data_IF_763676551285
#
_entry.id   IF_763676551285
#
_cell.length_a   1.000
_cell.length_b   1.000
_cell.length_c   1.000
_cell.angle_alpha   90.00
_cell.angle_beta   90.00
_cell.angle_gamma   90.00
#
_symmetry.space_group_name_H-M   'P 1'
#
loop_
_entity.id
_entity.type
_entity.pdbx_description
1 polymer ?
#
# COMPACT_ATOMS: atom_id res chain seq x y z
N UNK A 1 -21.27 -23.69 -12.62
CA UNK A 1 -22.02 -22.47 -12.30
C UNK A 1 -21.07 -21.69 -11.02
N UNK A 2 -20.63 -22.64 -9.72
CA UNK A 2 -20.04 -21.88 -8.76
C UNK A 2 -18.98 -21.22 -8.93
N UNK A 3 -17.94 -22.21 -10.03
CA UNK A 3 -16.45 -21.53 -10.32
C UNK A 3 -16.12 -20.36 -11.00
N UNK A 4 -17.61 -19.80 -11.77
CA UNK A 4 -17.08 -18.53 -12.45
C UNK A 4 -17.93 -17.64 -12.04
N UNK A 5 -18.46 -17.46 -10.87
CA UNK A 5 -19.06 -17.09 -9.72
C UNK A 5 -18.18 -16.89 -8.86
N UNK A 6 -17.43 -17.39 -8.25
CA UNK A 6 -16.40 -17.32 -7.61
C UNK A 6 -15.15 -16.65 -7.99
N UNK A 7 -14.91 -17.19 -9.32
CA UNK A 7 -14.01 -16.02 -9.82
C UNK A 7 -14.45 -14.85 -10.59
N UNK A 8 -15.27 -14.38 -10.78
CA UNK A 8 -15.80 -12.65 -10.73
C UNK A 8 -15.76 -12.15 -9.43
N UNK A 9 -16.47 -12.75 -8.31
CA UNK A 9 -16.58 -12.20 -6.77
C UNK A 9 -15.10 -11.63 -6.32
N UNK A 10 -14.08 -12.67 -6.32
CA UNK A 10 -12.49 -12.84 -6.27
C UNK A 10 -11.88 -11.48 -6.98
N UNK A 11 -12.24 -11.09 -8.53
CA UNK A 11 -11.98 -10.46 -9.32
C UNK A 11 -11.99 -9.21 -8.84
N UNK A 12 -13.56 -8.73 -8.26
CA UNK A 12 -14.17 -7.81 -7.99
C UNK A 12 -13.40 -7.12 -6.58
N UNK A 13 -13.46 -8.17 -5.72
CA UNK A 13 -12.86 -8.12 -4.30
C UNK A 13 -10.61 -7.61 -4.90
N UNK A 14 -10.34 -8.33 -5.82
CA UNK A 14 -9.35 -8.22 -6.12
C UNK A 14 -8.69 -6.35 -6.80
N UNK A 15 -10.06 -6.24 -7.62
CA UNK A 15 -9.65 -4.33 -7.93
C UNK A 15 -10.76 -3.68 -7.02
N UNK A 16 -11.15 -3.83 -6.19
CA UNK A 16 -11.48 -2.95 -5.07
C UNK A 16 -10.27 -2.63 -3.88
N UNK A 17 -9.80 -3.98 -3.24
CA UNK A 17 -8.43 -4.29 -2.62
C UNK A 17 -7.43 -3.32 -3.31
N UNK A 18 -7.31 -3.39 -4.77
CA UNK A 18 -6.13 -2.57 -5.43
C UNK A 18 -6.18 -0.82 -5.31
N UNK A 19 -7.94 -0.13 -4.84
CA UNK A 19 -8.25 0.85 -4.91
C UNK A 19 -7.65 1.36 -3.84
N UNK A 20 -8.10 0.83 -2.42
CA UNK A 20 -8.51 0.87 -1.54
C UNK A 20 -6.87 0.74 -0.86
N UNK A 21 -6.04 -0.02 -1.11
CA UNK A 21 -4.22 -0.04 -1.01
C UNK A 21 -3.66 1.32 -1.65
N UNK A 22 -4.09 1.48 -2.71
CA UNK A 22 -3.31 2.85 -3.70
C UNK A 22 -4.12 3.91 -2.90
N UNK A 23 -5.08 4.11 -2.73
CA UNK A 23 -5.49 5.78 -3.05
C UNK A 23 -5.90 6.30 -1.74
N UNK A 24 -6.79 5.84 -0.55
CA UNK A 24 -6.68 6.44 1.15
C UNK A 24 -5.82 6.62 1.79
N UNK A 25 -4.47 6.24 1.99
CA UNK A 25 -2.99 6.44 2.17
C UNK A 25 -2.33 7.41 2.25
N UNK A 26 -2.12 7.25 0.80
CA UNK A 26 -1.59 8.84 -0.38
C UNK A 26 -2.52 9.68 0.07
N UNK A 27 -3.70 10.36 -0.35
CA UNK A 27 -4.68 11.03 0.12
C UNK A 27 -4.71 11.83 1.23
N UNK A 28 -4.28 11.04 2.69
CA UNK A 28 -4.56 11.42 3.78
C UNK A 28 -2.63 11.75 4.27
N UNK A 29 -1.93 11.10 3.58
CA UNK A 29 -0.78 11.68 3.16
C UNK A 29 -0.68 13.31 2.66
N UNK A 30 -0.99 13.51 1.54
CA UNK A 30 -1.21 14.63 1.11
C UNK A 30 -2.01 15.60 2.06
N UNK A 31 -2.73 15.52 2.81
CA UNK A 31 -3.70 16.23 3.85
C UNK A 31 -2.78 16.73 4.97
N UNK A 32 -2.34 15.59 5.26
CA UNK A 32 -1.06 15.88 6.32
C UNK A 32 -0.05 16.10 6.17
N UNK A 33 0.63 16.61 4.86
CA UNK A 33 1.25 17.22 4.28
C UNK A 33 1.32 19.05 4.19
N UNK A 34 0.02 18.99 3.98
CA UNK A 34 -0.56 20.48 3.63
C UNK A 34 -0.85 21.22 5.06
N UNK A 35 -1.65 20.20 6.44
CA UNK A 35 -1.82 20.91 7.17
C UNK A 35 -0.35 21.04 8.05
N UNK A 36 0.99 20.31 7.83
CA UNK A 36 2.35 20.33 8.24
C UNK A 36 2.56 21.70 7.91
N UNK A 37 2.48 22.22 6.36
CA UNK A 37 2.87 23.44 5.55
C UNK A 37 1.94 24.50 6.60
N UNK A 38 0.89 24.40 6.64
CA UNK A 38 -0.32 25.94 6.74
C UNK A 38 -0.25 26.10 8.26
N UNK A 39 -0.10 25.06 9.00
CA UNK A 39 -0.12 24.82 10.44
C UNK A 39 1.02 25.14 11.58
N UNK A 40 1.80 24.53 10.75
CA UNK A 40 2.71 23.67 11.66
C UNK A 40 2.66 22.54 11.91
N UNK A 41 3.87 21.64 12.45
CA UNK A 41 3.75 20.57 13.05
C UNK A 41 3.26 20.31 14.60
N UNK A 42 3.55 21.00 15.21
CA UNK A 42 3.09 20.76 16.72
C UNK A 42 1.64 21.45 16.54
N UNK A 43 0.50 21.34 16.25
CA UNK A 43 -0.61 21.69 16.36
C UNK A 43 -2.09 20.56 16.32
N UNK A 44 -2.77 21.08 17.21
CA UNK A 44 -4.00 19.51 17.68
C UNK A 44 -4.72 19.48 15.93
N UNK A 45 -4.59 20.12 14.92
CA UNK A 45 -4.88 20.20 13.62
C UNK A 45 -4.40 19.29 13.04
N UNK A 46 -2.93 19.36 13.32
CA UNK A 46 -1.57 18.41 12.39
C UNK A 46 -1.91 16.87 13.16
N UNK A 47 -1.99 17.37 14.61
CA UNK A 47 -2.30 16.21 15.48
C UNK A 47 -2.69 14.85 14.67
N UNK A 48 -4.43 15.65 14.39
CA UNK A 48 -5.48 14.59 14.14
C UNK A 48 -5.09 14.24 13.05
N UNK A 49 -4.27 15.04 12.03
CA UNK A 49 -4.14 14.89 10.55
C UNK A 49 -3.36 13.37 10.80
N UNK A 50 -2.00 13.05 11.53
CA UNK A 50 -1.39 11.87 11.87
C UNK A 50 -2.39 10.84 12.28
N UNK A 51 -3.36 11.23 13.42
CA UNK A 51 -4.10 10.11 13.93
C UNK A 51 -4.78 9.54 12.56
N UNK A 52 -5.63 10.09 11.82
CA UNK A 52 -6.03 9.56 10.70
C UNK A 52 -5.46 9.28 9.63
N UNK A 53 -4.06 9.63 9.04
CA UNK A 53 -3.27 9.07 8.67
C UNK A 53 -2.83 7.93 8.66
N UNK A 54 -2.00 7.92 10.35
CA UNK A 54 -2.24 6.15 10.59
C UNK A 54 -3.05 5.55 10.62
N UNK A 55 -4.37 5.75 10.78
CA UNK A 55 -5.54 4.70 10.34
C UNK A 55 -5.88 4.30 8.96
N UNK A 56 -5.77 5.48 7.88
CA UNK A 56 -5.60 4.99 6.54
C UNK A 56 -4.39 4.06 6.24
N UNK A 57 -3.54 3.85 7.05
CA UNK A 57 -2.37 3.14 6.96
C UNK A 57 -3.02 1.29 6.58
N UNK A 58 -3.54 1.55 8.49
CA UNK A 58 -4.40 0.14 9.03
C UNK A 58 -5.41 -0.07 7.99
N UNK A 59 -5.98 0.58 7.28
CA UNK A 59 -6.82 0.67 5.94
C UNK A 59 -6.26 -0.11 4.52
N UNK A 60 -5.39 0.46 4.49
CA UNK A 60 -4.45 0.16 2.86
C UNK A 60 -3.60 -1.20 3.51
N UNK A 61 -3.08 -1.67 4.46
CA UNK A 61 -2.88 -2.94 4.96
C UNK A 61 -3.48 -4.10 4.81
N UNK A 62 -4.73 -4.07 5.11
CA UNK A 62 -5.85 -5.05 4.95
C UNK A 62 -6.30 -4.80 3.96
N UNK A 63 -6.27 -4.17 2.57
CA UNK A 63 -6.26 -4.06 1.66
C UNK A 63 -5.10 -4.99 0.66
N UNK A 64 -4.18 -4.51 1.00
CA UNK A 64 -3.10 -5.46 0.50
C UNK A 64 -3.03 -6.64 1.02
N UNK A 65 -3.69 -6.83 1.97
CA UNK A 65 -3.48 -8.70 2.09
C UNK A 65 -4.56 -9.54 1.38
N UNK A 66 -5.85 -8.56 1.34
CA UNK A 66 -6.82 -8.61 0.86
C UNK A 66 -6.78 -9.36 -0.62
N UNK A 67 -5.64 -7.93 -1.47
CA UNK A 67 -5.26 -8.13 -2.66
C UNK A 67 -4.20 -9.62 -3.20
N UNK A 68 -3.42 -9.77 -2.57
CA UNK A 68 -2.48 -10.85 -2.80
C UNK A 68 -3.49 -12.01 -1.97
N UNK A 69 -4.72 -11.96 -0.99
CA UNK A 69 -5.28 -13.29 -0.75
C UNK A 69 -6.17 -13.79 -2.47
N UNK A 70 -6.69 -12.06 -2.25
CA UNK A 70 -7.52 -12.63 -3.82
C UNK A 70 -7.18 -13.05 -5.08
N UNK A 71 -6.13 -12.78 -5.19
CA UNK A 71 -4.70 -12.69 -6.83
C UNK A 71 -4.59 -14.18 -6.33
N UNK A 72 -4.17 -14.88 -5.17
CA UNK A 72 -3.35 -16.10 -4.87
C UNK A 72 -4.62 -17.16 -5.13
N UNK A 73 -6.16 -16.36 -5.24
CA UNK A 73 -7.13 -17.49 -5.22
C UNK A 73 -7.38 -17.59 -6.65
N UNK A 74 -7.52 -16.29 -7.74
CA UNK A 74 -7.66 -16.87 -8.92
C UNK A 74 -6.77 -17.48 -9.36
N UNK A 75 -5.21 -17.04 -9.15
CA UNK A 75 -4.11 -18.26 -9.42
C UNK A 75 -4.54 -19.95 -9.61
N UNK A 76 -4.80 -20.05 -8.17
CA UNK A 76 -5.36 -21.31 -7.87
C UNK A 76 -6.47 -21.60 -9.00
N UNK A 77 -7.62 -20.92 -8.97
CA UNK A 77 -8.36 -21.70 -9.51
C UNK A 77 -8.28 -22.04 -10.93
N UNK A 78 -7.88 -20.50 -11.87
CA UNK A 78 -7.62 -20.56 -12.87
C UNK A 78 -6.68 -20.66 -13.88
N UNK A 79 -5.48 -20.08 -13.35
CA UNK A 79 -4.11 -20.26 -14.30
C UNK A 79 -2.81 -21.20 -13.84
N UNK A 80 -2.92 -21.89 -12.69
CA UNK A 80 -1.93 -22.23 -12.41
C UNK A 80 -0.72 -21.07 -12.04
N UNK A 81 0.57 -21.65 -11.35
CA UNK A 81 1.50 -20.95 -10.71
C UNK A 81 2.97 -20.72 -12.05
N UNK A 82 2.64 -21.81 -12.98
CA UNK A 82 3.41 -22.09 -14.06
C UNK A 82 3.28 -20.84 -15.27
N UNK A 83 3.22 -19.92 -15.05
CA UNK A 83 2.74 -18.90 -16.42
C UNK A 83 3.93 -17.94 -15.95
N UNK A 84 4.58 -17.32 -17.21
CA UNK A 84 5.56 -16.65 -16.82
C UNK A 84 5.38 -15.04 -16.98
N UNK A 85 4.44 -14.67 -17.21
CA UNK A 85 3.81 -13.47 -16.63
C UNK A 85 3.17 -12.99 -15.01
N UNK A 86 2.99 -14.31 -14.94
CA UNK A 86 2.05 -14.87 -13.54
C UNK A 86 3.68 -14.17 -12.75
N UNK A 87 4.32 -15.01 -12.51
CA UNK A 87 5.77 -14.66 -12.24
C UNK A 87 6.60 -14.22 -12.00
N UNK A 88 6.59 -13.24 -13.25
CA UNK A 88 7.43 -11.91 -13.32
C UNK A 88 6.50 -10.83 -11.99
N UNK A 89 5.38 -10.89 -12.48
CA UNK A 89 4.11 -10.55 -11.44
C UNK A 89 5.02 -10.85 -10.04
N UNK A 90 4.45 -11.99 -9.63
CA UNK A 90 5.22 -12.57 -8.24
C UNK A 90 6.33 -11.97 -7.57
N UNK A 91 7.26 -11.45 -8.56
CA UNK A 91 8.61 -11.40 -8.40
C UNK A 91 9.01 -9.84 -8.21
N UNK A 92 8.32 -9.04 -9.02
CA UNK A 92 7.65 -7.34 -8.86
C UNK A 92 7.27 -7.52 -7.15
N UNK A 93 6.07 -8.38 -7.36
CA UNK A 93 5.31 -8.02 -5.95
C UNK A 93 6.59 -8.91 -4.27
N UNK A 94 7.22 -9.81 -4.30
CA UNK A 94 7.82 -10.53 -3.49
C UNK A 94 9.12 -9.41 -3.44
N UNK A 95 9.87 -8.96 -4.47
CA UNK A 95 11.37 -7.80 -4.37
C UNK A 95 11.20 -6.67 -3.93
N UNK A 96 10.08 -6.06 -4.80
CA UNK A 96 9.73 -4.61 -4.79
C UNK A 96 8.63 -4.21 -3.16
N UNK A 97 7.45 -4.54 -3.77
CA UNK A 97 6.55 -4.24 -2.69
C UNK A 97 6.53 -4.85 -1.35
N UNK A 98 6.52 -6.23 -1.04
CA UNK A 98 6.01 -6.65 0.11
C UNK A 98 7.55 -6.31 1.01
N UNK A 99 8.79 -5.91 0.36
CA UNK A 99 9.79 -4.65 1.59
C UNK A 99 9.37 -3.91 1.75
N UNK A 100 8.84 -2.63 0.59
CA UNK A 100 8.40 -1.67 0.76
C UNK A 100 7.34 -1.73 2.00
N UNK A 101 6.46 -2.34 1.63
CA UNK A 101 4.81 -2.92 2.60
C UNK A 101 5.87 -3.02 4.20
N UNK A 102 6.70 -3.50 4.52
CA UNK A 102 6.73 -3.91 5.69
C UNK A 102 7.22 -2.74 6.26
N UNK A 103 8.41 -1.90 5.38
CA UNK A 103 9.49 -0.77 6.18
C UNK A 103 7.32 0.03 6.40
N UNK A 104 6.63 0.51 5.04
CA UNK A 104 5.39 1.10 5.87
C UNK A 104 4.91 0.55 7.17
N UNK A 105 4.63 -0.48 7.36
CA UNK A 105 3.94 -1.09 8.80
C UNK A 105 4.85 -0.96 9.96
N UNK A 106 5.93 -0.75 9.62
CA UNK A 106 7.49 -0.52 10.56
C UNK A 106 7.66 0.55 11.24
N UNK A 107 7.10 1.67 10.60
CA UNK A 107 7.52 3.32 10.44
C UNK A 107 6.27 4.03 10.72
N UNK A 108 5.39 3.26 9.83
CA UNK A 108 4.00 3.88 10.06
C UNK A 108 2.62 3.28 11.20
N UNK A 109 3.08 1.87 11.07
CA UNK A 109 1.89 1.50 12.58
C UNK A 109 1.92 0.97 13.71
N UNK A 110 3.95 0.61 13.62
CA UNK A 110 4.51 0.75 14.88
C UNK A 110 5.03 1.54 15.41
N UNK A 111 6.21 3.01 15.14
CA UNK A 111 7.08 3.85 14.91
C UNK A 111 5.76 4.95 15.53
N UNK A 112 5.48 5.77 14.03
CA UNK A 112 4.67 6.93 14.36
C UNK A 112 3.61 7.00 15.56
N UNK A 113 2.69 5.84 15.71
CA UNK A 113 1.93 5.80 16.88
C UNK A 113 2.24 6.06 18.10
N UNK A 114 3.53 5.56 18.53
CA UNK A 114 4.02 5.42 19.45
C UNK A 114 4.73 7.45 19.89
N UNK A 115 4.85 7.86 18.40
CA UNK A 115 4.75 9.16 18.62
C UNK A 115 3.96 10.39 18.88
N UNK A 116 2.86 10.21 18.34
CA UNK A 116 1.61 10.39 18.23
C UNK A 116 0.16 9.77 19.06
N UNK A 117 0.72 9.17 20.20
CA UNK A 117 -0.52 9.03 21.02
C UNK A 117 -0.46 9.71 21.73
N UNK A 118 0.21 10.61 21.98
CA UNK A 118 -0.63 12.19 23.11
C UNK A 118 0.13 13.30 22.26
N UNK A 119 -0.94 14.58 22.23
CA UNK A 119 -0.51 15.72 21.96
C UNK A 119 0.83 16.14 22.53
N UNK A 120 2.27 16.34 21.93
CA UNK A 120 3.39 16.81 22.44
C UNK A 120 3.54 18.23 22.48
N UNK A 121 3.25 19.30 22.82
CA UNK A 121 2.98 20.80 23.04
C UNK A 121 4.46 20.67 23.86
N UNK A 122 5.48 20.10 24.30
CA UNK A 122 6.83 20.48 24.06
C UNK A 122 7.97 20.49 23.27
N UNK A 123 7.63 19.74 22.45
CA UNK A 123 7.90 19.35 20.73
C UNK A 123 8.71 17.96 20.96
N UNK A 124 9.25 17.85 19.88
CA UNK A 124 9.80 15.95 19.73
C UNK A 124 11.11 16.05 19.93
N UNK A 125 11.69 15.19 20.93
CA UNK A 125 13.01 14.39 21.00
C UNK A 125 13.79 14.14 19.27
N UNK A 126 14.86 14.35 19.69
CA UNK A 126 15.97 13.99 18.37
C UNK A 126 16.13 12.64 17.90
N UNK A 127 15.50 11.46 18.66
CA UNK A 127 14.91 10.17 18.12
C UNK A 127 13.55 10.39 17.18
N UNK A 128 12.45 10.85 17.88
CA UNK A 128 11.34 11.25 17.05
C UNK A 128 11.46 11.63 15.32
N UNK A 129 12.37 12.99 15.50
CA UNK A 129 12.22 13.76 14.89
C UNK A 129 13.15 13.11 13.50
N UNK A 130 14.10 12.07 13.98
CA UNK A 130 15.03 11.32 13.12
C UNK A 130 13.88 10.19 12.73
N UNK A 131 13.08 9.59 13.67
CA UNK A 131 11.95 8.75 13.05
C UNK A 131 11.32 9.21 11.56
N UNK A 132 10.51 10.44 12.16
CA UNK A 132 9.88 11.34 11.04
C UNK A 132 10.29 11.85 10.24
N UNK A 133 11.80 11.96 9.79
CA UNK A 133 12.46 12.03 8.86
C UNK A 133 12.69 10.94 8.10
N UNK A 134 13.28 9.60 8.52
CA UNK A 134 13.72 8.60 7.92
C UNK A 134 12.17 8.41 7.04
N UNK A 135 11.04 8.25 8.10
CA UNK A 135 9.86 8.01 7.22
C UNK A 135 9.47 8.69 5.89
N UNK A 136 9.24 9.85 6.57
CA UNK A 136 8.89 10.65 5.08
C UNK A 136 9.62 11.30 4.06
N UNK A 137 11.07 11.26 4.66
CA UNK A 137 11.99 11.90 3.49
C UNK A 137 12.74 10.45 2.43
N UNK A 138 12.52 9.41 3.14
CA UNK A 138 13.14 8.58 2.48
C UNK A 138 12.07 7.88 1.95
N UNK A 139 11.32 6.88 3.16
CA UNK A 139 10.79 5.79 2.92
C UNK A 139 9.02 6.03 2.12
N UNK A 140 8.27 7.10 2.75
CA UNK A 140 7.20 7.38 1.90
C UNK A 140 7.68 8.08 0.27
N UNK A 141 9.00 8.76 0.21
CA UNK A 141 9.24 8.94 -1.57
C UNK A 141 9.90 8.14 -2.02
N UNK A 142 10.31 6.98 -1.48
CA UNK A 142 10.90 5.86 -2.37
C UNK A 142 9.65 5.38 -2.80
N UNK A 143 8.38 4.84 -1.85
CA UNK A 143 7.47 4.03 -2.15
C UNK A 143 6.19 5.46 -3.53
N UNK A 144 6.31 6.38 -2.97
CA UNK A 144 5.45 7.68 -4.36
C UNK A 144 6.41 7.06 -5.76
N UNK A 145 7.64 6.85 -5.90
CA UNK A 145 8.16 6.40 -6.83
C UNK A 145 7.91 4.73 -7.27
N UNK A 146 8.26 4.13 -6.43
CA UNK A 146 8.58 2.25 -6.86
C UNK A 146 7.17 1.89 -7.17
N UNK A 147 5.84 2.57 -6.11
CA UNK A 147 4.91 1.63 -6.32
C UNK A 147 4.01 1.42 -7.51
N UNK A 148 4.08 3.30 -8.09
CA UNK A 148 3.15 3.67 -9.24
C UNK A 148 3.81 2.83 -10.57
N UNK A 149 5.20 2.65 -10.48
CA UNK A 149 5.87 1.79 -11.50
C UNK A 149 5.76 0.38 -11.60
N UNK A 150 5.84 0.15 -10.10
CA UNK A 150 5.68 -1.43 -10.02
C UNK A 150 4.19 -1.66 -10.72
N UNK A 151 2.84 -0.89 -10.25
CA UNK A 151 1.30 -1.24 -10.08
C UNK A 151 1.76 -1.48 -11.96
N UNK A 152 1.88 -0.15 -12.68
CA UNK A 152 2.13 -0.06 -13.76
C UNK A 152 2.68 -1.35 -14.48
N UNK A 153 3.93 -1.71 -14.61
CA UNK A 153 4.21 -3.08 -15.00
C UNK A 153 3.45 -3.99 -14.66
N UNK A 154 2.83 -4.32 -13.55
CA UNK A 154 1.70 -5.54 -13.28
C UNK A 154 0.78 -5.65 -13.81
N UNK A 155 0.44 -4.13 -14.38
CA UNK A 155 -0.91 -3.72 -15.00
C UNK A 155 -0.78 -4.81 -16.48
N UNK A 156 0.56 -3.85 -17.43
CA UNK A 156 1.06 -4.22 -18.43
C UNK A 156 1.33 -5.80 -18.41
N UNK A 157 1.58 -6.36 -17.71
CA UNK A 157 1.88 -7.85 -17.76
C UNK A 157 0.80 -8.58 -17.61
N UNK A 158 -0.50 -7.71 -17.07
CA UNK A 158 -1.87 -8.31 -17.16
C UNK A 158 -2.78 -8.42 -18.18
N UNK A 159 -2.48 -7.30 -19.02
CA UNK A 159 -2.94 -6.96 -20.57
C UNK A 159 -2.07 -7.54 -21.77
N UNK A 160 -0.41 -7.81 -21.60
CA UNK A 160 0.64 -8.05 -22.49
C UNK A 160 0.35 -10.33 -22.06
N UNK A 161 -0.48 -10.60 -21.16
CA UNK A 161 -0.40 -11.97 -20.97
C UNK A 161 -0.92 -12.68 -22.17
N UNK A 162 -0.62 -13.60 -22.82
CA UNK A 162 -0.81 -14.05 -23.90
C UNK A 162 -2.22 -14.59 -23.86
N UNK A 163 -3.18 -14.18 -25.11
CA UNK A 163 -4.81 -14.44 -24.89
C UNK A 163 -4.96 -15.98 -25.17
N UNK A 164 -5.92 -15.77 -24.31
CA UNK A 164 -6.46 -17.48 -24.16
C UNK A 164 -6.67 -17.70 -25.06
N UNK A 165 -7.26 -17.55 -26.16
CA UNK A 165 -6.96 -17.89 -27.78
C UNK A 165 -6.04 -18.44 -28.31
N UNK A 166 -5.23 -18.58 -27.75
CA UNK A 166 -3.57 -19.43 -28.21
C UNK A 166 -3.54 -20.59 -27.19
N UNK A 167 -4.35 -20.69 -26.46
CA UNK A 167 -3.82 -21.53 -25.64
C UNK A 167 -5.21 -23.24 -26.16
N UNK A 168 -5.33 -23.28 -27.33
CA UNK A 168 -6.82 -24.05 -27.88
C UNK A 168 -6.13 -24.07 -29.23
#
# INVERSE_FOLDING_TARGET
>A
MATIDIFVALKIMHIGSLVFWLGPSLGAWFILMAMRKQLGEITPATHLAYRVFIKMLILEHVAFVSLIASGIGMAILVFGFNQAWLQWKLLIILLLIIPLEILDIWYGNIKLPQIFSRLNEAGYDTKQTRTLHIYHAYVTRIAIAIIPVSVLAIMWLVIAKPSLANLW
#
